data_IF_036687201877
#
_entry.id   IF_036687201877
#
_cell.length_a   1.000
_cell.length_b   1.000
_cell.length_c   1.000
_cell.angle_alpha   90.00
_cell.angle_beta   90.00
_cell.angle_gamma   90.00
#
_symmetry.space_group_name_H-M   'P 1'
#
loop_
_entity.id
_entity.type
_entity.pdbx_description
1 polymer ?
#
# COMPACT_ATOMS: atom_id res chain seq x y z
N UNK A 1 16.24 1.17 -27.38
CA UNK A 1 17.09 1.23 -25.84
C UNK A 1 18.82 1.36 -25.87
N UNK A 2 19.30 2.26 -24.88
CA UNK A 2 20.52 2.90 -25.06
C UNK A 2 21.52 1.61 -24.59
N UNK A 3 23.07 1.93 -25.28
CA UNK A 3 24.24 1.66 -24.75
C UNK A 3 24.93 1.93 -23.41
N UNK A 4 24.06 3.32 -22.89
CA UNK A 4 24.72 3.88 -22.02
C UNK A 4 24.32 3.75 -21.12
N UNK A 5 24.89 3.69 -19.40
CA UNK A 5 24.62 3.60 -18.02
C UNK A 5 23.32 4.52 -17.61
N UNK A 6 22.55 3.85 -17.44
CA UNK A 6 21.03 4.10 -16.49
C UNK A 6 21.72 6.28 -16.09
N UNK A 7 23.06 5.69 -15.01
CA UNK A 7 22.96 7.30 -13.93
C UNK A 7 23.85 7.99 -14.96
N UNK A 8 24.40 7.82 -16.32
CA UNK A 8 24.78 9.03 -17.00
C UNK A 8 23.88 9.51 -17.97
N UNK A 9 22.68 9.28 -17.76
CA UNK A 9 21.53 9.69 -18.72
C UNK A 9 20.19 9.86 -17.83
N UNK A 10 20.34 9.93 -16.36
CA UNK A 10 19.04 9.86 -15.71
C UNK A 10 18.37 11.92 -15.42
N UNK A 11 19.49 12.55 -16.00
CA UNK A 11 18.99 14.09 -15.87
C UNK A 11 18.74 14.45 -17.41
N UNK A 12 18.67 13.65 -18.28
CA UNK A 12 18.38 14.24 -19.67
C UNK A 12 17.57 13.10 -20.60
N UNK A 13 16.84 11.90 -19.79
CA UNK A 13 16.30 11.22 -20.39
C UNK A 13 15.38 10.44 -19.24
N UNK A 14 14.12 10.13 -19.83
CA UNK A 14 13.43 9.33 -18.83
C UNK A 14 13.41 7.81 -19.02
N UNK A 15 13.44 7.10 -18.07
CA UNK A 15 13.01 6.32 -17.83
C UNK A 15 11.83 5.52 -17.75
N UNK A 16 11.62 4.66 -18.91
CA UNK A 16 10.47 3.98 -18.40
C UNK A 16 10.39 2.04 -18.45
N UNK A 17 10.11 1.56 -17.30
CA UNK A 17 9.86 0.72 -16.71
C UNK A 17 9.08 -0.44 -17.18
N UNK A 18 8.64 -1.17 -18.13
CA UNK A 18 7.90 -2.12 -18.84
C UNK A 18 7.53 -3.23 -18.44
N UNK A 19 6.49 -3.18 -17.15
CA UNK A 19 6.26 -4.53 -16.51
C UNK A 19 5.19 -5.11 -17.78
N UNK A 20 5.34 -6.26 -17.72
CA UNK A 20 3.65 -7.11 -18.37
C UNK A 20 3.11 -7.49 -16.30
N UNK A 21 1.30 -7.32 -17.00
CA UNK A 21 0.72 -7.43 -15.88
C UNK A 21 -0.58 -8.36 -16.92
N UNK A 22 -0.60 -9.45 -15.70
CA UNK A 22 -1.80 -10.64 -16.73
C UNK A 22 -3.39 -10.18 -16.24
N UNK A 23 -3.60 -8.96 -15.31
CA UNK A 23 -4.75 -8.37 -14.75
C UNK A 23 -5.60 -8.18 -16.14
N UNK A 24 -5.13 -7.35 -17.12
CA UNK A 24 -5.86 -6.70 -18.17
C UNK A 24 -6.19 -7.93 -18.74
N UNK A 25 -4.99 -8.68 -19.28
CA UNK A 25 -5.81 -10.40 -20.03
C UNK A 25 -6.80 -10.75 -19.31
N UNK A 26 -6.91 -10.77 -17.72
CA UNK A 26 -7.87 -11.45 -16.93
C UNK A 26 -8.96 -10.63 -17.24
N UNK A 27 -9.16 -9.51 -17.31
CA UNK A 27 -10.32 -8.30 -17.11
C UNK A 27 -11.03 -8.48 -18.41
N UNK A 28 -10.45 -8.58 -19.48
CA UNK A 28 -10.56 -8.68 -20.59
C UNK A 28 -11.18 -10.23 -20.99
N UNK A 29 -11.29 -11.05 -20.70
CA UNK A 29 -11.42 -12.46 -20.95
C UNK A 29 -12.52 -12.63 -20.18
N UNK A 30 -12.93 -12.10 -18.51
CA UNK A 30 -14.18 -12.26 -18.04
C UNK A 30 -14.97 -11.23 -18.57
N UNK A 31 -14.63 -9.84 -19.15
CA UNK A 31 -15.86 -9.31 -20.03
C UNK A 31 -15.99 -9.80 -21.13
N UNK A 32 -15.44 -10.89 -21.83
CA UNK A 32 -16.07 -11.34 -22.80
C UNK A 32 -16.58 -12.65 -22.60
N UNK A 33 -16.59 -13.05 -21.68
CA UNK A 33 -17.02 -14.17 -21.10
C UNK A 33 -19.07 -13.65 -20.55
N UNK A 34 -18.60 -12.74 -19.59
CA UNK A 34 -19.86 -12.11 -18.63
C UNK A 34 -21.00 -11.31 -19.02
N UNK A 35 -19.95 -10.29 -20.63
CA UNK A 35 -20.87 -9.30 -21.45
C UNK A 35 -20.45 -7.93 -20.79
N UNK A 36 -20.00 -8.27 -19.28
CA UNK A 36 -20.19 -7.12 -18.27
C UNK A 36 -19.10 -6.25 -18.58
N UNK A 37 -19.17 -5.13 -18.80
CA UNK A 37 -17.95 -4.28 -18.82
C UNK A 37 -17.32 -3.60 -17.00
N UNK A 38 -15.87 -3.67 -17.14
CA UNK A 38 -14.98 -3.99 -15.89
C UNK A 38 -15.25 -2.57 -15.49
N UNK A 39 -15.54 -1.27 -16.47
CA UNK A 39 -15.64 0.16 -15.88
C UNK A 39 -16.67 0.27 -15.28
N UNK A 40 -18.01 -0.52 -15.56
CA UNK A 40 -19.22 -0.17 -15.13
C UNK A 40 -19.04 -1.01 -13.43
N UNK A 41 -18.48 -1.48 -12.82
CA UNK A 41 -18.45 -2.26 -11.93
C UNK A 41 -18.51 -1.03 -10.66
N UNK A 42 -19.46 -1.07 -9.80
CA UNK A 42 -19.16 -0.42 -8.33
C UNK A 42 -17.72 -0.64 -7.16
N UNK A 43 -17.67 0.26 -7.45
CA UNK A 43 -16.12 0.35 -6.09
C UNK A 43 -16.47 -0.27 -4.64
N UNK A 44 -17.75 0.19 -4.14
CA UNK A 44 -18.36 0.15 -3.16
C UNK A 44 -19.38 -0.99 -2.98
N UNK A 45 -19.40 -2.14 -3.74
CA UNK A 45 -20.10 -3.29 -3.36
C UNK A 45 -20.05 -4.30 -1.99
N UNK A 46 -20.69 -4.08 -1.05
CA UNK A 46 -20.58 -4.62 0.47
C UNK A 46 -20.19 -6.22 0.27
N UNK A 47 -20.97 -6.63 -0.70
CA UNK A 47 -21.13 -8.41 -0.94
C UNK A 47 -19.58 -8.55 -1.36
N UNK A 48 -19.35 -7.85 -2.60
CA UNK A 48 -17.85 -8.23 -2.96
C UNK A 48 -16.70 -7.75 -1.86
N UNK A 49 -16.65 -6.69 -1.46
CA UNK A 49 -16.04 -6.52 0.02
C UNK A 49 -16.00 -7.33 0.98
N UNK A 50 -16.92 -8.20 1.23
CA UNK A 50 -16.98 -9.18 2.24
C UNK A 50 -16.19 -10.13 1.95
N UNK A 51 -15.57 -10.58 0.79
CA UNK A 51 -14.90 -11.25 0.64
C UNK A 51 -12.90 -11.24 1.38
N UNK A 52 -12.47 -10.12 1.08
CA UNK A 52 -11.80 -9.69 1.77
C UNK A 52 -11.29 -9.78 3.54
N UNK A 53 -12.63 -10.21 3.90
CA UNK A 53 -12.90 -10.74 5.46
C UNK A 53 -13.32 -11.88 5.88
N UNK A 54 -14.33 -12.98 5.05
CA UNK A 54 -14.62 -14.23 4.97
C UNK A 54 -14.29 -14.67 3.47
N UNK A 55 -14.79 -16.17 3.49
CA UNK A 55 -15.02 -16.98 2.22
C UNK A 55 -16.77 -17.05 1.60
N UNK A 56 -17.44 -16.41 3.20
CA UNK A 56 -18.98 -16.87 2.95
C UNK A 56 -19.73 -16.73 1.87
N UNK A 57 -19.48 -15.49 1.02
CA UNK A 57 -20.60 -14.63 0.10
C UNK A 57 -19.90 -15.68 -0.96
N UNK A 58 -19.03 -16.74 -1.20
CA UNK A 58 -18.55 -17.09 -2.11
C UNK A 58 -19.57 -18.97 -2.33
N UNK A 59 -20.03 -19.25 -1.03
CA UNK A 59 -20.42 -19.82 -1.20
C UNK A 59 -19.82 -20.93 -0.82
N UNK A 60 -18.56 -21.57 -0.66
CA UNK A 60 -17.86 -22.51 -0.13
C UNK A 60 -17.00 -21.96 0.95
N UNK A 61 -16.48 -23.21 1.47
CA UNK A 61 -15.33 -23.16 2.61
C UNK A 61 -13.76 -23.71 1.90
N UNK A 62 -12.87 -22.35 2.21
CA UNK A 62 -11.98 -22.08 1.54
C UNK A 62 -10.38 -22.79 2.67
N UNK A 63 -11.31 -23.10 4.01
CA UNK A 63 -10.68 -23.97 5.66
C UNK A 63 -9.77 -25.10 4.90
N UNK A 64 -10.12 -26.06 3.71
CA UNK A 64 -9.26 -26.88 3.39
C UNK A 64 -8.17 -26.57 2.88
N UNK A 65 -8.26 -25.37 2.23
CA UNK A 65 -6.64 -24.64 1.66
C UNK A 65 -5.90 -23.43 2.46
N UNK A 66 -6.51 -23.98 4.10
CA UNK A 66 -6.08 -22.84 4.73
C UNK A 66 -5.95 -21.57 4.82
N UNK A 67 -7.60 -20.87 4.28
CA UNK A 67 -7.51 -19.71 4.04
C UNK A 67 -8.80 -18.88 4.86
N UNK A 68 -8.64 -18.18 5.14
CA UNK A 68 -9.55 -17.45 6.25
C UNK A 68 -10.33 -16.41 5.48
N UNK A 69 -10.02 -15.94 3.89
CA UNK A 69 -10.60 -14.79 3.56
C UNK A 69 -10.69 -15.56 2.38
N UNK A 70 -11.35 -14.55 1.15
CA UNK A 70 -12.03 -14.99 0.00
C UNK A 70 -11.27 -14.49 -1.06
N UNK A 71 -9.90 -13.93 -0.58
CA UNK A 71 -9.27 -13.28 -1.79
C UNK A 71 -8.28 -14.30 -2.16
N UNK A 72 -8.26 -15.32 -2.11
CA UNK A 72 -7.11 -16.20 -2.95
C UNK A 72 -6.88 -16.14 -4.33
N UNK A 73 -7.41 -16.14 -5.36
CA UNK A 73 -7.25 -15.97 -6.72
C UNK A 73 -7.64 -14.51 -7.16
N UNK A 74 -7.17 -13.62 -6.06
CA UNK A 74 -7.52 -12.15 -6.92
C UNK A 74 -5.40 -12.07 -6.05
N UNK A 75 -5.07 -11.36 -7.50
CA UNK A 75 -3.50 -11.07 -7.88
C UNK A 75 -3.56 -10.46 -6.65
N UNK A 76 -1.88 -10.61 -5.85
CA UNK A 76 -1.47 -9.99 -4.94
C UNK A 76 -1.90 -10.14 -3.78
N UNK A 77 -3.30 -10.25 -3.85
CA UNK A 77 -4.04 -10.42 -2.11
C UNK A 77 -4.50 -12.03 -1.67
N UNK A 78 -3.98 -12.26 -2.73
CA UNK A 78 -4.12 -14.21 -2.39
C UNK A 78 -2.74 -14.86 -1.35
N UNK A 79 -1.73 -13.96 -1.48
CA UNK A 79 -0.36 -14.68 -0.93
C UNK A 79 -0.86 -14.86 0.76
N UNK A 80 0.09 -16.06 1.89
CA UNK A 80 0.03 -15.65 2.92
C UNK A 80 -0.18 -14.62 3.56
N UNK A 81 0.86 -13.90 3.44
CA UNK A 81 1.56 -12.66 3.81
C UNK A 81 0.22 -11.55 3.92
N UNK A 82 -0.34 -11.02 2.34
CA UNK A 82 -1.51 -10.15 2.46
C UNK A 82 -3.11 -10.52 3.45
N UNK A 83 -3.37 -11.30 3.00
CA UNK A 83 -4.04 -12.70 3.69
C UNK A 83 -4.08 -12.64 5.24
N UNK A 84 -3.05 -12.34 5.80
CA UNK A 84 -2.74 -11.99 7.23
C UNK A 84 -3.03 -11.08 7.71
N UNK A 85 -2.28 -10.22 6.22
CA UNK A 85 -3.04 -8.57 7.01
C UNK A 85 -4.16 -7.98 6.52
N UNK A 86 -5.16 -8.81 5.74
CA UNK A 86 -6.65 -9.19 5.74
C UNK A 86 -7.46 -8.95 7.14
N UNK A 87 -6.82 -10.20 7.72
CA UNK A 87 -7.61 -10.74 8.91
C UNK A 87 -7.23 -9.56 9.96
N UNK A 88 -5.93 -9.34 10.15
CA UNK A 88 -5.87 -8.08 10.97
C UNK A 88 -6.45 -7.06 10.82
N UNK A 89 -6.28 -6.34 9.78
CA UNK A 89 -7.10 -4.76 8.94
C UNK A 89 -8.99 -4.97 9.42
N UNK A 90 -9.40 -5.97 8.34
CA UNK A 90 -10.73 -6.05 7.97
C UNK A 90 -11.24 -5.69 7.39
N UNK A 91 -10.88 -4.89 6.20
CA UNK A 91 -10.78 -3.87 4.86
C UNK A 91 -12.57 -3.88 4.66
N UNK A 92 -13.39 -2.70 4.74
CA UNK A 92 -14.48 -2.47 4.22
C UNK A 92 -14.36 -1.81 3.19
N UNK A 93 -13.48 -0.82 2.69
CA UNK A 93 -13.50 -0.17 1.41
C UNK A 93 -12.12 -0.27 0.71
N UNK A 94 -12.43 0.51 -0.08
CA UNK A 94 -11.45 0.23 -1.67
C UNK A 94 -10.15 0.92 -1.07
N UNK A 95 -10.45 1.78 -0.77
CA UNK A 95 -9.31 2.92 0.30
C UNK A 95 -8.33 1.90 1.20
N UNK A 96 -9.68 1.61 1.89
CA UNK A 96 -8.85 0.53 2.92
C UNK A 96 -7.83 -0.59 2.06
N UNK A 97 -8.14 -1.18 1.05
CA UNK A 97 -7.43 -1.83 -0.13
C UNK A 97 -6.32 -1.63 -0.67
N UNK A 98 -6.54 -0.36 -1.19
CA UNK A 98 -5.30 0.47 -1.26
C UNK A 98 -4.01 0.58 -0.59
N UNK A 99 -4.41 1.00 0.56
CA UNK A 99 -3.84 1.16 1.70
C UNK A 99 -3.10 -0.42 1.99
N UNK A 100 -3.69 -1.66 2.06
CA UNK A 100 -3.40 -2.69 2.33
C UNK A 100 -2.39 -3.21 1.22
N UNK A 101 -2.28 -2.81 -0.01
CA UNK A 101 -1.92 -2.70 -1.23
C UNK A 101 -0.51 -1.92 -1.19
N UNK A 102 -0.19 -0.78 -0.74
CA UNK A 102 1.08 0.10 -0.41
C UNK A 102 1.94 -0.42 0.90
N UNK A 103 0.91 -1.04 1.92
CA UNK A 103 2.11 -1.86 2.98
C UNK A 103 2.25 -3.54 2.73
N UNK A 104 1.60 -4.04 1.44
CA UNK A 104 2.26 -5.40 1.47
C UNK A 104 3.47 -4.94 0.29
N UNK A 105 3.91 -3.97 0.16
CA UNK A 105 5.43 -3.92 -0.75
C UNK A 105 6.49 -3.26 0.21
N UNK A 106 7.87 -3.52 -0.06
CA UNK A 106 8.69 -3.04 0.93
C UNK A 106 9.15 -3.65 2.32
N UNK A 107 10.00 -3.44 2.59
CA UNK A 107 10.82 -3.92 3.87
C UNK A 107 10.54 -3.39 5.11
N UNK A 108 9.92 -3.98 5.96
CA UNK A 108 9.62 -3.67 7.03
C UNK A 108 8.53 -2.58 7.01
N UNK A 109 7.44 -2.62 6.48
CA UNK A 109 6.99 -1.67 6.66
C UNK A 109 5.28 -1.77 6.90
N UNK A 110 5.39 -3.22 7.00
CA UNK A 110 3.78 -3.61 8.07
C UNK A 110 4.88 -4.32 8.91
N UNK A 111 5.37 -5.33 8.89
CA UNK A 111 5.92 -6.11 10.21
C UNK A 111 6.58 -5.44 11.03
N UNK A 112 6.11 -4.81 12.32
CA UNK A 112 7.07 -4.72 13.60
C UNK A 112 6.76 -2.78 13.14
N UNK A 113 5.86 -2.46 12.47
CA UNK A 113 5.72 -1.27 12.20
C UNK A 113 4.42 -0.91 12.07
N UNK A 114 3.45 -0.63 11.09
CA UNK A 114 2.69 -0.74 10.54
C UNK A 114 1.23 -1.43 11.48
N UNK A 115 1.77 -2.68 11.64
CA UNK A 115 0.64 -3.94 12.01
C UNK A 115 0.96 -3.61 13.96
N UNK A 116 2.09 -3.22 13.76
CA UNK A 116 1.72 -3.00 15.77
C UNK A 116 0.53 -1.77 16.08
N UNK A 117 1.55 -0.67 15.39
CA UNK A 117 0.71 -0.05 15.21
C UNK A 117 -1.23 0.27 15.02
N UNK A 118 -1.67 -0.79 14.26
CA UNK A 118 -3.18 -0.69 13.87
C UNK A 118 -3.59 -1.46 15.20
N UNK A 119 -2.83 -2.49 15.55
CA UNK A 119 -3.00 -3.89 16.34
C UNK A 119 -3.08 -3.06 18.49
N UNK A 120 -2.55 -1.99 18.40
CA UNK A 120 -2.21 -1.06 19.60
C UNK A 120 -3.52 -0.53 19.78
N UNK A 121 -3.81 0.10 18.96
CA UNK A 121 -4.72 1.43 18.30
C UNK A 121 -4.09 2.29 18.81
N UNK A 122 -3.10 2.58 17.95
CA UNK A 122 -2.01 3.82 18.87
C UNK A 122 -2.53 4.52 17.11
N UNK A 123 -2.27 3.87 16.32
CA UNK A 123 -3.16 4.70 14.84
C UNK A 123 -4.12 3.78 14.14
N UNK A 124 -5.02 4.22 13.51
CA UNK A 124 -5.73 3.34 11.77
C UNK A 124 -5.01 2.39 10.66
N UNK A 125 -5.50 2.06 10.33
CA UNK A 125 -5.33 1.59 9.56
C UNK A 125 -5.15 2.94 7.82
N UNK A 126 -5.84 4.27 8.21
CA UNK A 126 -6.04 5.45 7.40
C UNK A 126 -4.74 6.31 7.85
N UNK A 127 -4.49 6.10 9.02
CA UNK A 127 -3.35 7.17 9.43
C UNK A 127 -1.72 6.58 9.20
N UNK A 128 -1.63 5.00 9.16
CA UNK A 128 -0.25 4.85 8.77
C UNK A 128 0.03 4.79 7.80
N UNK A 129 1.48 5.32 7.72
CA UNK A 129 2.18 5.11 6.22
C UNK A 129 2.45 3.96 5.48
N UNK A 130 1.56 4.29 4.47
CA UNK A 130 1.16 3.24 3.86
C UNK A 130 2.67 3.27 2.43
N UNK A 131 2.28 4.70 1.59
CA UNK A 131 3.33 5.03 0.49
C UNK A 131 4.34 5.65 1.25
N UNK A 132 5.41 5.89 0.36
CA UNK A 132 6.22 7.42 0.33
C UNK A 132 5.62 8.35 0.32
N UNK A 133 4.80 8.87 -0.50
CA UNK A 133 3.75 10.03 -0.92
C UNK A 133 3.01 10.75 0.42
N UNK A 134 2.61 9.54 1.09
CA UNK A 134 2.48 9.47 2.39
C UNK A 134 3.01 10.37 3.93
N UNK A 135 4.73 10.18 3.36
CA UNK A 135 5.47 10.79 4.68
C UNK A 135 5.29 12.57 4.15
N UNK A 136 5.18 12.56 2.83
CA UNK A 136 5.74 14.24 2.11
C UNK A 136 4.21 14.63 2.37
N UNK A 137 3.22 13.79 1.66
CA UNK A 137 1.80 14.68 1.97
C UNK A 137 1.83 15.33 3.51
N UNK A 138 2.16 14.08 4.44
CA UNK A 138 1.34 14.60 6.08
C UNK A 138 2.28 15.57 6.20
N UNK A 139 3.77 15.59 5.96
CA UNK A 139 4.75 16.80 6.83
C UNK A 139 3.93 17.95 6.25
N UNK A 140 4.11 18.26 4.81
CA UNK A 140 3.39 19.45 4.18
C UNK A 140 2.23 19.97 4.89
N UNK A 141 1.41 18.77 4.91
CA UNK A 141 -0.38 19.56 5.80
C UNK A 141 0.05 19.77 7.26
N UNK A 142 1.36 19.47 7.84
CA UNK A 142 1.11 20.04 9.02
C UNK A 142 2.50 21.19 8.79
N UNK A 143 2.45 21.71 7.87
CA UNK A 143 3.43 23.22 7.99
C UNK A 143 4.86 23.02 7.36
N UNK A 144 5.34 21.28 7.57
CA UNK A 144 6.58 21.25 7.01
C UNK A 144 6.95 22.11 5.62
N UNK A 145 8.52 22.45 5.67
CA UNK A 145 8.57 23.11 4.05
C UNK A 145 9.17 22.07 2.42
N UNK A 146 8.00 21.99 2.11
CA UNK A 146 7.86 21.17 1.09
C UNK A 146 9.31 20.37 0.32
N UNK A 147 10.79 21.69 0.50
CA UNK A 147 11.82 20.44 -0.23
C UNK A 147 12.11 19.76 0.88
N UNK A 148 12.52 20.14 2.33
CA UNK A 148 12.30 19.59 3.44
C UNK A 148 11.98 18.17 3.60
N UNK A 149 10.28 18.16 3.35
CA UNK A 149 9.31 17.24 3.34
C UNK A 149 9.78 16.38 2.32
N UNK A 150 10.05 16.74 1.36
CA UNK A 150 10.53 15.89 -0.05
C UNK A 150 11.94 14.93 0.46
N UNK A 151 13.09 16.04 0.71
CA UNK A 151 14.06 15.34 1.09
C UNK A 151 14.23 14.16 2.34
N UNK A 152 13.19 14.08 3.17
CA UNK A 152 12.77 13.40 4.23
C UNK A 152 12.25 11.85 4.30
N UNK A 153 11.30 12.05 3.08
CA UNK A 153 10.49 10.99 1.94
C UNK A 153 11.70 10.25 1.25
N UNK A 154 12.07 10.94 0.49
CA UNK A 154 13.57 10.25 -0.14
C UNK A 154 14.65 9.68 0.43
N UNK A 155 14.84 10.48 2.17
CA UNK A 155 15.29 9.50 2.91
C UNK A 155 14.99 8.16 3.89
N UNK A 156 13.60 8.28 3.83
CA UNK A 156 13.10 6.73 4.45
C UNK A 156 12.96 6.40 3.24
N UNK A 157 12.45 6.22 2.20
CA UNK A 157 12.55 5.35 0.69
C UNK A 157 13.46 4.60 0.66
N UNK A 158 14.92 5.22 0.49
CA UNK A 158 16.20 4.49 0.52
C UNK A 158 16.44 3.96 1.91
N UNK A 159 15.84 3.60 2.65
CA UNK A 159 16.47 2.72 3.95
C UNK A 159 17.25 3.83 4.91
N UNK A 160 17.52 5.41 4.80
CA UNK A 160 18.41 5.88 4.84
C UNK A 160 18.16 6.60 6.44
N UNK A 161 16.68 6.21 7.12
CA UNK A 161 16.15 6.67 7.94
C UNK A 161 16.09 8.31 7.96
N UNK A 162 16.06 9.12 9.52
CA UNK A 162 15.53 10.29 9.56
C UNK A 162 17.06 10.76 9.78
N UNK A 163 17.59 11.99 9.47
CA UNK A 163 18.80 13.07 9.79
C UNK A 163 18.17 13.86 11.02
N UNK A 164 19.05 14.11 11.76
CA UNK A 164 18.56 15.23 12.64
C UNK A 164 17.76 16.31 12.06
N UNK A 165 18.43 17.31 11.06
CA UNK A 165 17.57 18.27 11.14
C UNK A 165 16.00 17.79 10.39
N UNK A 166 15.84 16.79 9.96
CA UNK A 166 14.27 16.02 9.88
C UNK A 166 13.41 15.95 10.90
N UNK A 167 14.23 15.44 11.67
CA UNK A 167 13.46 15.14 13.08
C UNK A 167 13.09 16.28 13.86
N UNK A 168 14.32 17.17 13.61
CA UNK A 168 13.88 18.20 14.69
C UNK A 168 12.97 18.92 13.87
N UNK A 169 12.75 19.41 12.44
CA UNK A 169 11.94 19.67 11.88
C UNK A 169 10.30 19.25 11.97
N UNK A 170 10.39 18.01 11.89
CA UNK A 170 9.45 16.99 12.00
C UNK A 170 8.30 17.40 13.87
N UNK A 171 9.51 17.73 14.72
CA UNK A 171 8.93 17.74 16.10
C UNK A 171 8.58 19.38 16.15
N UNK A 172 8.91 20.50 15.51
CA UNK A 172 8.59 22.01 15.48
C UNK A 172 7.33 22.26 14.55
N UNK A 173 7.27 20.73 13.70
CA UNK A 173 5.83 20.67 13.25
C UNK A 173 4.70 20.02 14.51
N UNK A 174 4.62 19.74 15.32
CA UNK A 174 4.03 18.49 15.97
C UNK A 174 3.51 17.37 15.15
N UNK A 175 4.51 16.65 14.72
CA UNK A 175 4.34 15.89 14.45
C UNK A 175 4.25 14.74 15.58
N UNK A 176 3.33 13.36 15.70
CA UNK A 176 3.19 12.78 16.30
C UNK A 176 4.56 11.73 16.84
N UNK A 177 5.09 11.57 18.11
CA UNK A 177 6.27 10.31 17.59
C UNK A 177 6.37 9.13 17.26
N UNK A 178 4.61 8.24 17.27
CA UNK A 178 4.89 7.09 16.54
C UNK A 178 4.95 7.49 14.98
N UNK A 179 4.58 8.81 14.77
CA UNK A 179 4.72 8.97 12.82
C UNK A 179 6.53 8.72 13.06
N UNK A 180 7.05 9.66 13.38
CA UNK A 180 8.49 9.75 13.79
C UNK A 180 9.12 8.59 13.67
N UNK A 181 8.84 7.56 14.38
CA UNK A 181 9.29 6.16 14.80
C UNK A 181 8.97 5.48 13.43
N UNK A 182 7.77 5.56 13.01
CA UNK A 182 7.82 4.87 11.80
C UNK A 182 8.73 5.51 10.61
N UNK A 183 8.97 6.17 10.41
CA UNK A 183 10.11 6.93 9.70
C UNK A 183 11.61 6.36 9.61
N UNK A 184 11.94 5.81 11.09
CA UNK A 184 13.44 5.38 11.30
C UNK A 184 13.46 4.05 10.83
#
# INVERSE_FOLDING_TARGET
TTHFDFHALDDKLVKLDILGHDDPTTLRMLQDITGIDPKSIPLHDEETMSIFKSDEVLGISLKELKCDVGSLGIPEFGTNFVRGMLMDTRPTTMEELVRIAGLSHGTDVWLNNAQDLVRDGTATLMEVICTRDDIMNYLIAHGGEPSLSFKTMESVRKGKGLKPEMEDAMHENNIPQWYIDSCK
#
